data_IF_837177390886
#
_entry.id   IF_837177390886
#
_cell.length_a   1.000
_cell.length_b   1.000
_cell.length_c   1.000
_cell.angle_alpha   90.00
_cell.angle_beta   90.00
_cell.angle_gamma   90.00
#
_symmetry.space_group_name_H-M   'P 1'
#
loop_
_entity.id
_entity.type
_entity.pdbx_description
1 polymer ?
#
# COMPACT_ATOMS: atom_id res chain seq x y z
N UNK A 1 12.46 -0.16 -8.01
CA UNK A 1 12.31 0.07 -6.64
C UNK A 1 11.80 1.77 -6.94
N UNK A 2 10.58 2.18 -7.37
CA UNK A 2 10.43 3.66 -7.59
C UNK A 2 11.33 4.43 -8.91
N UNK A 3 12.19 3.85 -9.66
CA UNK A 3 12.74 4.55 -10.88
C UNK A 3 13.25 6.07 -10.48
N UNK A 4 13.74 6.42 -9.74
CA UNK A 4 14.84 7.68 -9.38
C UNK A 4 15.85 6.81 -8.93
N UNK A 5 17.03 7.61 -9.47
CA UNK A 5 18.64 7.37 -8.95
C UNK A 5 18.92 7.81 -7.57
N UNK A 6 19.86 6.93 -7.70
CA UNK A 6 20.64 6.93 -6.28
C UNK A 6 20.93 8.38 -5.44
N UNK A 7 21.56 9.43 -6.80
CA UNK A 7 21.32 10.63 -6.34
C UNK A 7 20.25 11.98 -6.15
N UNK A 8 19.18 11.89 -7.01
CA UNK A 8 17.90 12.40 -6.89
C UNK A 8 16.78 11.59 -5.90
N UNK A 9 16.89 10.51 -5.13
CA UNK A 9 16.03 10.27 -4.13
C UNK A 9 16.80 10.76 -2.79
N UNK A 10 15.84 11.81 -2.05
CA UNK A 10 16.06 12.21 -1.04
C UNK A 10 15.30 11.47 -0.14
N UNK A 11 15.62 10.62 0.61
CA UNK A 11 15.33 9.64 1.41
C UNK A 11 14.59 10.51 2.61
N UNK A 12 13.71 11.64 2.29
CA UNK A 12 13.55 12.84 3.93
C UNK A 12 12.07 12.07 4.56
N UNK A 13 11.63 12.07 5.60
CA UNK A 13 10.13 11.83 5.97
C UNK A 13 8.80 12.77 5.02
N UNK A 14 9.45 14.24 4.76
CA UNK A 14 9.09 14.94 3.73
C UNK A 14 8.91 14.70 2.71
N UNK A 15 9.85 14.46 1.72
CA UNK A 15 9.78 13.53 0.28
C UNK A 15 8.72 12.43 0.53
N UNK A 16 8.68 11.83 1.29
CA UNK A 16 8.15 10.52 1.73
C UNK A 16 6.53 10.70 1.48
N UNK A 17 6.26 11.54 2.67
CA UNK A 17 4.45 12.70 2.45
C UNK A 17 4.43 13.04 0.79
N UNK A 18 5.08 13.79 0.50
CA UNK A 18 4.98 14.70 -0.34
C UNK A 18 4.26 13.69 -2.32
N UNK A 19 5.12 12.72 -1.92
CA UNK A 19 5.22 11.93 -2.94
C UNK A 19 3.70 10.94 -2.84
N UNK A 20 2.89 10.91 -1.60
CA UNK A 20 2.12 9.86 -1.20
C UNK A 20 0.66 10.35 -1.90
N UNK A 21 -0.07 9.44 -2.04
CA UNK A 21 -1.51 9.67 -3.06
C UNK A 21 -2.45 10.09 -1.57
N UNK A 22 -3.06 11.42 -1.71
CA UNK A 22 -3.55 12.16 -0.75
C UNK A 22 -4.56 11.12 -0.14
N UNK A 23 -5.61 10.28 -0.29
CA UNK A 23 -6.66 9.48 -0.08
C UNK A 23 -5.31 8.72 1.30
N UNK A 24 -4.49 8.65 1.08
CA UNK A 24 -3.69 7.36 1.64
C UNK A 24 -2.85 8.22 3.16
N UNK A 25 -2.58 9.92 2.83
CA UNK A 25 -1.44 10.31 3.72
C UNK A 25 -2.25 9.98 5.67
N UNK A 26 -3.67 10.08 5.02
CA UNK A 26 -4.03 10.29 7.21
C UNK A 26 -3.83 8.77 7.62
N UNK A 27 -3.86 7.92 7.06
CA UNK A 27 -3.92 6.59 7.49
C UNK A 27 -2.51 6.31 7.24
N UNK A 28 -1.47 6.68 6.63
CA UNK A 28 -0.14 6.29 7.10
C UNK A 28 0.24 6.94 7.90
N UNK A 29 0.13 8.63 8.33
CA UNK A 29 0.17 9.21 9.59
C UNK A 29 -0.06 9.05 10.75
N UNK A 30 -1.34 8.02 10.60
CA UNK A 30 -1.78 7.96 11.87
C UNK A 30 -1.11 6.49 12.25
N UNK A 31 -0.60 5.85 11.42
CA UNK A 31 0.90 4.24 11.40
C UNK A 31 1.43 5.02 11.91
N UNK A 32 2.26 5.93 11.47
CA UNK A 32 3.73 6.31 11.34
C UNK A 32 3.81 7.10 12.97
N UNK A 33 3.08 7.55 13.68
CA UNK A 33 2.31 8.08 14.80
C UNK A 33 2.49 7.23 15.74
N UNK A 34 1.60 5.98 15.52
CA UNK A 34 1.55 5.03 16.21
C UNK A 34 3.01 4.53 16.72
N UNK A 35 3.38 4.11 15.27
CA UNK A 35 4.70 3.38 15.49
C UNK A 35 6.01 4.38 16.03
N UNK A 36 5.78 5.69 16.37
CA UNK A 36 7.04 6.56 16.99
C UNK A 36 6.45 6.40 19.00
N UNK A 37 4.77 6.46 18.71
CA UNK A 37 5.04 6.74 20.18
C UNK A 37 4.66 5.35 21.23
N UNK A 38 4.45 4.29 20.61
CA UNK A 38 4.80 2.58 20.82
C UNK A 38 6.07 1.91 20.72
N UNK A 39 7.22 2.42 20.01
CA UNK A 39 8.04 1.73 19.44
C UNK A 39 7.83 0.06 18.89
N UNK A 40 6.66 -0.08 18.27
CA UNK A 40 6.00 -1.50 17.77
C UNK A 40 6.55 -1.07 16.41
N UNK A 41 6.75 -2.30 15.56
CA UNK A 41 6.56 -2.15 13.92
C UNK A 41 5.51 -1.57 13.51
N UNK A 42 5.39 -0.65 12.72
CA UNK A 42 4.44 -0.17 11.87
C UNK A 42 4.45 -0.35 10.46
N UNK A 43 3.14 -1.44 9.61
CA UNK A 43 3.29 -1.68 8.26
C UNK A 43 2.04 -1.35 7.48
N UNK A 44 2.10 -0.91 6.39
CA UNK A 44 1.55 -0.39 5.84
C UNK A 44 1.52 -0.04 4.14
N UNK A 45 0.49 -0.39 3.38
CA UNK A 45 0.39 0.08 2.03
C UNK A 45 -0.20 1.05 1.64
N UNK A 46 0.33 1.96 0.84
CA UNK A 46 0.16 2.92 0.63
C UNK A 46 0.39 3.51 -1.56
N UNK A 47 -0.23 4.35 -1.78
CA UNK A 47 0.09 4.76 -3.11
C UNK A 47 0.60 5.92 -3.46
N UNK A 48 2.41 5.82 -4.15
CA UNK A 48 3.36 6.68 -4.32
C UNK A 48 3.48 6.69 -5.63
N UNK A 49 4.23 8.07 -6.18
CA UNK A 49 4.16 8.89 -7.41
C UNK A 49 5.53 7.81 -7.65
N UNK A 50 5.98 7.65 -8.51
CA UNK A 50 7.41 7.09 -9.35
C UNK A 50 7.48 8.45 -10.13
N UNK A 51 8.97 8.53 -11.14
CA UNK A 51 9.37 8.96 -11.63
C UNK A 51 8.57 9.86 -12.89
N UNK A 52 7.71 8.53 -12.78
CA UNK A 52 6.91 8.69 -14.42
C UNK A 52 5.66 9.85 -13.77
N UNK A 53 5.22 9.75 -12.57
CA UNK A 53 4.11 10.80 -12.29
C UNK A 53 2.94 9.59 -11.86
N UNK A 54 3.06 8.31 -12.20
CA UNK A 54 2.04 7.22 -11.66
C UNK A 54 2.50 7.04 -10.91
N UNK A 55 1.11 6.47 -10.01
CA UNK A 55 0.59 5.79 -9.02
C UNK A 55 1.28 4.47 -8.59
N UNK A 56 2.35 3.94 -7.83
CA UNK A 56 2.98 2.55 -7.78
C UNK A 56 2.10 2.33 -6.39
N UNK A 57 1.72 1.68 -6.09
CA UNK A 57 1.66 0.50 -4.80
C UNK A 57 2.99 0.28 -4.05
N UNK A 58 3.09 0.90 -2.75
CA UNK A 58 4.42 0.40 -1.78
C UNK A 58 4.04 -0.18 -0.94
N UNK A 59 4.42 -1.46 0.17
CA UNK A 59 3.72 -2.03 1.12
C UNK A 59 5.61 -1.35 1.92
N UNK A 60 4.95 -1.08 3.38
CA UNK A 60 6.02 -0.30 3.97
C UNK A 60 6.21 -0.99 5.28
N UNK A 61 7.11 -1.79 6.16
CA UNK A 61 7.45 -1.45 7.68
C UNK A 61 8.73 -0.73 8.10
N UNK A 62 8.74 0.05 9.43
CA UNK A 62 9.40 0.17 10.03
C UNK A 62 9.06 0.27 11.46
N UNK A 63 10.42 0.21 12.13
CA UNK A 63 10.48 0.81 13.40
C UNK A 63 11.21 1.38 14.13
N UNK A 64 11.03 2.17 15.08
CA UNK A 64 12.08 2.95 16.02
C UNK A 64 13.47 2.27 16.66
N UNK A 65 14.02 2.22 16.53
CA UNK A 65 15.76 1.94 16.90
C UNK A 65 16.69 2.17 18.01
N UNK A 66 16.45 3.58 18.48
CA UNK A 66 16.97 3.91 19.31
C UNK A 66 15.98 5.11 19.85
N UNK A 67 16.14 5.22 21.19
CA UNK A 67 15.89 6.47 21.76
C UNK A 67 16.23 7.19 22.57
N UNK A 68 16.33 8.04 22.82
CA UNK A 68 16.95 9.36 23.88
C UNK A 68 16.31 9.05 25.63
N UNK A 69 17.26 9.21 26.47
CA UNK A 69 17.15 9.68 28.20
C UNK A 69 15.75 10.20 28.54
N UNK A 70 14.80 10.86 27.35
CA UNK A 70 13.68 11.20 27.54
C UNK A 70 12.50 10.40 26.95
N UNK A 71 13.02 9.13 26.56
CA UNK A 71 12.03 8.38 25.65
C UNK A 71 11.92 8.81 24.31
N UNK A 72 12.43 10.01 23.71
CA UNK A 72 12.07 10.33 22.16
C UNK A 72 12.52 9.67 20.86
N UNK A 73 12.09 8.93 20.21
CA UNK A 73 12.58 8.21 19.16
C UNK A 73 13.46 9.05 17.91
N UNK A 74 15.01 8.78 18.69
CA UNK A 74 16.01 9.62 17.65
C UNK A 74 15.94 8.79 16.40
N UNK A 75 15.74 7.92 16.40
CA UNK A 75 16.49 6.97 14.81
C UNK A 75 15.22 5.98 14.87
N UNK A 76 14.26 6.06 13.27
CA UNK A 76 13.79 4.72 12.74
C UNK A 76 14.58 3.90 11.72
N UNK A 77 13.84 2.90 11.72
CA UNK A 77 14.50 2.47 10.14
C UNK A 77 13.06 1.36 9.60
N UNK A 78 13.04 1.63 8.03
CA UNK A 78 11.94 0.99 7.58
C UNK A 78 12.92 0.30 6.21
N UNK A 79 11.56 -0.68 5.77
CA UNK A 79 12.26 -0.76 4.44
C UNK A 79 10.60 -0.71 3.39
N UNK A 80 10.70 -0.63 2.17
CA UNK A 80 10.18 0.11 1.10
C UNK A 80 10.10 -0.97 -0.10
N UNK A 81 8.68 -1.93 -0.21
CA UNK A 81 8.89 -2.85 -1.35
C UNK A 81 7.25 -2.51 -2.38
N UNK A 82 7.94 -2.58 -3.40
CA UNK A 82 7.02 -2.41 -4.46
C UNK A 82 5.92 -3.58 -4.46
N UNK A 83 4.71 -3.54 -4.80
CA UNK A 83 3.79 -4.11 -4.38
C UNK A 83 2.69 -3.99 -5.94
N UNK A 84 2.58 -3.41 -6.67
CA UNK A 84 2.11 -3.33 -7.47
C UNK A 84 1.62 -4.39 -8.66
N UNK A 85 2.30 -5.53 -8.94
CA UNK A 85 2.57 -6.85 -9.45
C UNK A 85 1.44 -8.14 -8.34
N UNK A 86 1.99 -7.38 -7.30
CA UNK A 86 0.60 -7.98 -5.97
C UNK A 86 -0.79 -7.57 -6.74
N UNK A 87 -0.76 -6.47 -6.45
CA UNK A 87 -1.99 -5.41 -6.21
C UNK A 87 -3.08 -5.71 -7.96
N UNK A 88 -2.39 -5.87 -8.54
CA UNK A 88 -2.48 -6.28 -10.44
C UNK A 88 -3.31 -7.71 -10.32
N UNK A 89 -2.50 -8.69 -9.61
CA UNK A 89 -2.73 -10.10 -9.43
C UNK A 89 -4.40 -10.55 -8.68
N UNK A 90 -4.50 -9.61 -7.96
CA UNK A 90 -5.36 -9.46 -6.67
C UNK A 90 -6.34 -9.17 -7.73
N UNK A 91 -6.83 -7.91 -8.37
CA UNK A 91 -7.63 -7.17 -9.11
C UNK A 91 -7.77 -8.38 -10.33
N UNK A 92 -6.83 -9.13 -10.93
CA UNK A 92 -7.35 -9.79 -12.11
C UNK A 92 -8.02 -11.10 -11.55
N UNK A 93 -7.92 -11.28 -10.24
CA UNK A 93 -8.43 -12.24 -9.65
C UNK A 93 -9.79 -12.05 -9.10
N UNK A 94 -9.92 -10.76 -8.85
CA UNK A 94 -11.50 -10.60 -8.53
C UNK A 94 -12.01 -9.83 -9.49
N UNK A 95 -11.51 -9.90 -10.54
CA UNK A 95 -12.76 -9.58 -12.08
C UNK A 95 -12.50 -11.00 -12.60
N UNK A 96 -11.99 -12.21 -12.29
CA UNK A 96 -12.27 -13.06 -12.89
C UNK A 96 -13.64 -13.94 -12.21
N UNK A 97 -13.43 -13.99 -10.96
CA UNK A 97 -14.57 -14.46 -9.88
C UNK A 97 -15.96 -13.78 -10.07
N UNK A 98 -16.13 -12.66 -10.05
CA UNK A 98 -17.33 -11.48 -10.69
C UNK A 98 -17.39 -12.22 -12.39
N UNK A 99 -17.00 -12.87 -12.79
CA UNK A 99 -17.18 -12.89 -14.05
C UNK A 99 -18.20 -14.39 -14.16
N UNK A 100 -17.34 -14.91 -13.23
CA UNK A 100 -17.73 -16.94 -13.62
C UNK A 100 -18.43 -16.44 -12.52
N UNK A 101 -19.05 -15.66 -11.43
CA UNK A 101 -20.72 -15.82 -10.95
C UNK A 101 -21.66 -15.09 -11.64
N UNK A 102 -21.22 -13.94 -12.29
CA UNK A 102 -22.45 -13.54 -12.85
C UNK A 102 -22.72 -14.60 -14.30
N UNK A 103 -21.40 -15.47 -15.14
CA UNK A 103 -22.11 -15.95 -15.90
C UNK A 103 -22.79 -17.24 -15.08
N UNK A 104 -22.53 -18.10 -14.22
CA UNK A 104 -23.26 -19.51 -13.32
C UNK A 104 -24.77 -18.62 -13.23
N UNK A 105 -24.87 -17.35 -12.37
CA UNK A 105 -26.37 -17.09 -12.46
C UNK A 105 -27.22 -17.05 -13.92
N UNK A 106 -26.91 -16.50 -14.88
CA UNK A 106 -27.25 -16.31 -16.08
C UNK A 106 -27.95 -17.71 -16.81
N UNK A 107 -26.79 -18.67 -16.68
CA UNK A 107 -26.98 -20.16 -16.85
C UNK A 107 -28.07 -20.62 -16.25
N UNK A 108 -27.80 -20.70 -14.91
CA UNK A 108 -28.97 -21.05 -13.84
C UNK A 108 -30.73 -20.20 -14.29
N UNK A 109 -30.87 -18.81 -14.47
CA UNK A 109 -31.39 -18.57 -14.84
C UNK A 109 -32.55 -18.94 -15.66
N UNK A 110 -31.75 -19.20 -17.12
CA UNK A 110 -31.89 -19.86 -18.49
C UNK A 110 -32.58 -21.37 -18.06
N UNK A 111 -31.78 -21.95 -17.12
CA UNK A 111 -32.12 -23.24 -16.77
C UNK A 111 -33.70 -23.18 -15.88
N UNK A 112 -33.61 -21.85 -15.41
CA UNK A 112 -35.09 -22.33 -14.57
C UNK A 112 -36.14 -21.90 -15.49
N UNK A 113 -35.67 -21.09 -16.88
CA UNK A 113 -36.98 -20.56 -17.92
C UNK A 113 -37.08 -21.41 -18.20
N UNK A 114 -36.48 -22.51 -18.55
CA UNK A 114 -36.77 -23.08 -19.75
C UNK A 114 -37.95 -24.17 -19.13
N UNK A 115 -37.42 -24.83 -18.25
CA UNK A 115 -38.13 -25.54 -17.18
C UNK A 115 -39.53 -25.93 -17.08
N UNK A 116 -40.19 -24.78 -17.42
CA UNK A 116 -41.40 -23.78 -17.43
C UNK A 116 -42.47 -24.10 -18.59
#
# INVERSE_FOLDING_TARGET
>A
MIGFDHESFQPTLQNWFDNMHPDDREAVRATYQACLNSGEPGAMEYRRRNKSGAWQWMYSVGRVVEWDDAHKPVRMIGIHMDISERKLAEQALHAAKEQAELANRAKDSFLATMSH
#
